data_IF_263731235457
#
_entry.id   IF_263731235457
#
_cell.length_a   1.000
_cell.length_b   1.000
_cell.length_c   1.000
_cell.angle_alpha   90.00
_cell.angle_beta   90.00
_cell.angle_gamma   90.00
#
_symmetry.space_group_name_H-M   'P 1'
#
loop_
_entity.id
_entity.type
_entity.pdbx_description
1 polymer ?
#
# COMPACT_ATOMS: atom_id res chain seq x y z
N UNK A 1 -24.78 27.39 -0.74
CA UNK A 1 -24.52 28.19 -1.71
C UNK A 1 -26.22 28.52 -2.56
N UNK A 2 -26.55 29.34 -2.00
CA UNK A 2 -28.21 29.50 -3.09
C UNK A 2 -28.04 30.46 -4.34
N UNK A 3 -28.02 29.67 -5.23
CA UNK A 3 -27.49 30.42 -6.81
C UNK A 3 -29.21 31.41 -6.66
N UNK A 4 -29.06 33.16 -6.58
CA UNK A 4 -29.68 34.15 -6.91
C UNK A 4 -31.08 33.63 -8.20
N UNK A 5 -32.20 33.61 -8.01
CA UNK A 5 -32.35 33.53 -9.40
C UNK A 5 -33.21 34.61 -10.50
N UNK A 6 -31.58 35.22 -10.45
CA UNK A 6 -31.65 36.63 -11.08
C UNK A 6 -30.74 36.27 -12.07
N UNK A 7 -31.05 36.40 -13.63
CA UNK A 7 -30.25 35.62 -14.92
C UNK A 7 -29.22 37.01 -14.88
N UNK A 8 -29.51 38.28 -14.25
CA UNK A 8 -28.76 39.25 -14.44
C UNK A 8 -27.23 38.99 -13.49
N UNK A 9 -27.96 38.49 -12.12
CA UNK A 9 -26.61 38.64 -11.27
C UNK A 9 -25.95 37.40 -11.56
N UNK A 10 -26.78 36.38 -12.54
CA UNK A 10 -25.66 35.09 -13.07
C UNK A 10 -25.11 35.44 -13.86
N UNK A 11 -25.34 36.11 -14.84
CA UNK A 11 -24.33 36.81 -15.52
C UNK A 11 -22.88 37.93 -15.61
N UNK A 12 -23.33 38.63 -14.42
CA UNK A 12 -22.62 39.30 -13.78
C UNK A 12 -21.72 38.85 -12.87
N UNK A 13 -22.11 37.76 -12.50
CA UNK A 13 -21.20 36.53 -11.65
C UNK A 13 -20.31 35.68 -12.32
N UNK A 14 -20.84 35.37 -13.39
CA UNK A 14 -19.78 34.32 -14.89
C UNK A 14 -19.31 35.77 -15.29
N UNK A 15 -19.08 36.72 -15.49
CA UNK A 15 -18.13 37.77 -16.21
C UNK A 15 -16.96 38.25 -15.16
N UNK A 16 -17.29 38.35 -13.77
CA UNK A 16 -16.48 38.26 -12.64
C UNK A 16 -15.91 37.26 -12.70
N UNK A 17 -16.07 36.04 -12.56
CA UNK A 17 -15.23 34.79 -12.73
C UNK A 17 -14.50 34.71 -13.78
N UNK A 18 -14.94 34.31 -15.36
CA UNK A 18 -14.15 34.82 -16.10
C UNK A 18 -13.23 35.85 -16.61
N UNK A 19 -13.35 37.39 -15.55
CA UNK A 19 -12.25 38.47 -15.40
C UNK A 19 -11.02 37.65 -14.68
N UNK A 20 -11.32 36.73 -13.56
CA UNK A 20 -10.30 36.24 -12.56
C UNK A 20 -9.51 35.15 -13.18
N UNK A 21 -10.32 34.43 -14.05
CA UNK A 21 -9.49 33.54 -14.90
C UNK A 21 -8.63 33.78 -16.03
N UNK A 22 -8.64 34.93 -16.78
CA UNK A 22 -8.04 35.26 -17.65
C UNK A 22 -6.54 36.09 -16.82
N UNK A 23 -6.98 36.75 -15.27
CA UNK A 23 -6.13 37.67 -14.29
C UNK A 23 -4.92 36.21 -13.62
N UNK A 24 -5.61 34.62 -13.97
CA UNK A 24 -4.71 33.97 -13.79
C UNK A 24 -3.44 33.78 -14.48
N UNK A 25 -2.26 34.02 -14.11
CA UNK A 25 -0.69 34.09 -14.69
C UNK A 25 -0.93 32.09 -14.57
N UNK A 26 -0.84 31.79 -13.43
CA UNK A 26 -0.26 30.15 -13.11
C UNK A 26 -0.72 29.22 -14.42
N UNK A 27 -2.50 29.77 -14.12
CA UNK A 27 -3.25 28.74 -15.35
C UNK A 27 -2.79 28.92 -16.42
N UNK A 28 -2.70 30.39 -17.03
CA UNK A 28 -1.87 30.71 -18.74
C UNK A 28 -0.70 30.39 -18.97
N UNK A 29 0.44 30.21 -17.98
CA UNK A 29 1.63 29.69 -18.04
C UNK A 29 1.26 28.26 -18.29
N UNK A 30 0.81 27.32 -17.27
CA UNK A 30 0.25 26.02 -17.39
C UNK A 30 0.40 26.35 -18.70
N UNK A 31 -1.12 26.36 -19.41
CA UNK A 31 -1.82 26.06 -20.99
C UNK A 31 -0.68 26.15 -21.59
N UNK A 32 0.13 27.61 -21.42
CA UNK A 32 0.53 27.77 -22.77
C UNK A 32 2.02 26.69 -22.64
N UNK A 33 2.70 26.05 -21.84
CA UNK A 33 4.13 25.13 -21.71
C UNK A 33 3.19 24.04 -21.85
N UNK A 34 1.79 23.62 -21.60
CA UNK A 34 1.45 22.04 -22.02
C UNK A 34 1.50 22.53 -23.51
N UNK A 35 0.65 23.49 -24.37
CA UNK A 35 0.61 23.60 -25.84
C UNK A 35 2.29 23.67 -26.33
N UNK A 36 3.41 24.04 -25.93
CA UNK A 36 4.44 24.39 -26.54
C UNK A 36 4.98 23.33 -26.69
N UNK A 37 4.89 22.39 -25.69
CA UNK A 37 5.58 20.63 -26.19
C UNK A 37 4.85 20.14 -27.04
N UNK A 38 4.01 20.67 -27.64
CA UNK A 38 3.28 19.80 -29.40
C UNK A 38 3.94 20.00 -30.35
N UNK A 39 4.57 19.56 -31.67
CA UNK A 39 4.81 19.91 -32.82
C UNK A 39 4.05 21.04 -33.73
N UNK A 40 4.92 21.63 -34.39
CA UNK A 40 4.70 23.00 -34.88
C UNK A 40 3.57 22.83 -35.70
N UNK A 41 3.06 22.41 -36.01
CA UNK A 41 1.68 22.19 -37.34
C UNK A 41 0.56 22.11 -35.90
N UNK A 42 1.16 21.73 -34.89
CA UNK A 42 -0.30 21.38 -34.05
C UNK A 42 -0.48 22.86 -33.37
N UNK A 43 0.27 23.04 -32.97
CA UNK A 43 1.03 24.49 -32.01
C UNK A 43 -0.29 26.08 -32.99
N UNK A 44 -0.15 25.81 -34.09
CA UNK A 44 -1.42 26.94 -34.63
C UNK A 44 -2.30 26.67 -35.32
N UNK A 45 -2.64 25.42 -34.52
CA UNK A 45 -4.04 24.69 -34.60
C UNK A 45 -4.67 24.88 -32.93
N UNK A 46 -3.78 25.44 -32.18
CA UNK A 46 -4.35 25.44 -30.82
C UNK A 46 -5.49 26.36 -30.23
N UNK A 47 -6.34 26.48 -29.29
CA UNK A 47 -7.56 27.75 -29.13
C UNK A 47 -6.66 28.64 -28.31
N UNK A 48 -6.45 30.23 -28.17
CA UNK A 48 -5.58 30.52 -27.22
C UNK A 48 -6.40 30.31 -26.00
N UNK A 49 -5.91 30.77 -24.77
CA UNK A 49 -6.26 30.73 -23.73
C UNK A 49 -7.42 31.15 -23.01
N UNK A 50 -7.63 32.39 -23.77
CA UNK A 50 -8.87 33.10 -23.46
C UNK A 50 -10.26 32.66 -24.37
N UNK A 51 -10.33 31.75 -25.43
CA UNK A 51 -11.18 30.79 -26.43
C UNK A 51 -11.42 29.52 -25.34
N UNK A 52 -10.62 29.09 -24.62
CA UNK A 52 -10.83 28.08 -23.42
C UNK A 52 -11.55 28.65 -22.03
N UNK A 53 -11.11 29.43 -21.99
CA UNK A 53 -11.98 30.20 -20.64
C UNK A 53 -13.14 30.71 -21.07
N UNK A 54 -13.50 30.74 -22.45
CA UNK A 54 -14.82 31.06 -23.00
C UNK A 54 -15.90 29.85 -23.20
N UNK A 55 -15.20 29.02 -23.40
CA UNK A 55 -15.64 27.55 -23.29
C UNK A 55 -15.74 27.20 -22.22
N UNK A 56 -15.07 26.44 -21.23
CA UNK A 56 -15.12 26.68 -20.04
C UNK A 56 -16.32 27.24 -19.39
N UNK A 57 -17.05 28.51 -19.72
CA UNK A 57 -17.84 29.97 -19.22
C UNK A 57 -17.32 30.08 -17.93
N UNK A 58 -15.68 30.42 -17.87
CA UNK A 58 -15.49 31.29 -16.53
C UNK A 58 -15.59 30.40 -15.40
N UNK A 59 -15.98 28.63 -15.45
CA UNK A 59 -15.26 27.82 -14.34
C UNK A 59 -13.71 27.72 -14.13
N UNK A 60 -13.34 28.08 -12.99
CA UNK A 60 -11.66 27.68 -12.54
C UNK A 60 -11.50 26.32 -12.75
N UNK A 61 -12.17 25.63 -12.15
CA UNK A 61 -12.62 23.85 -11.96
C UNK A 61 -13.09 23.47 -13.62
N UNK A 62 -13.60 23.96 -14.74
CA UNK A 62 -13.65 23.74 -16.11
C UNK A 62 -12.32 24.11 -16.42
N UNK A 63 -11.43 25.05 -16.17
CA UNK A 63 -10.63 25.27 -17.05
C UNK A 63 -9.19 24.63 -16.57
N UNK A 64 -9.36 23.94 -15.56
CA UNK A 64 -8.36 23.17 -14.88
C UNK A 64 -8.38 21.77 -15.39
N UNK A 65 -9.84 21.48 -15.64
CA UNK A 65 -10.22 19.92 -16.29
C UNK A 65 -9.60 20.37 -17.70
N UNK A 66 -10.28 20.82 -18.64
CA UNK A 66 -9.49 21.08 -19.73
C UNK A 66 -7.96 21.11 -19.87
N UNK A 67 -7.48 21.96 -19.16
CA UNK A 67 -5.93 22.40 -19.10
C UNK A 67 -5.02 20.85 -18.63
N UNK A 68 -5.44 20.00 -18.00
CA UNK A 68 -4.94 18.91 -17.94
C UNK A 68 -5.31 17.57 -18.91
N UNK A 69 -6.37 17.62 -19.82
CA UNK A 69 -6.72 17.28 -21.19
C UNK A 69 -5.79 17.38 -21.93
N UNK A 70 -5.63 19.00 -21.84
CA UNK A 70 -4.69 18.99 -22.69
C UNK A 70 -2.84 18.89 -22.77
N UNK A 71 -2.48 18.84 -21.03
CA UNK A 71 -1.13 18.50 -20.59
C UNK A 71 -0.82 17.06 -20.79
N UNK A 72 -2.10 16.09 -20.87
CA UNK A 72 -2.46 14.40 -21.32
C UNK A 72 -1.69 14.29 -23.19
N UNK A 73 -2.51 15.13 -23.56
CA UNK A 73 -2.35 15.45 -25.14
C UNK A 73 -3.41 14.74 -25.59
N UNK A 74 -4.93 14.60 -25.04
CA UNK A 74 -6.20 14.17 -25.22
C UNK A 74 -7.23 14.36 -26.01
N UNK A 75 -6.86 16.05 -25.68
CA UNK A 75 -7.99 17.22 -26.52
C UNK A 75 -7.58 16.83 -28.25
N UNK A 76 -6.77 16.10 -29.04
CA UNK A 76 -6.28 16.09 -29.99
C UNK A 76 -6.94 14.81 -31.33
N UNK A 77 -7.35 13.80 -30.41
CA UNK A 77 -7.96 12.58 -31.04
C UNK A 77 -10.08 13.01 -31.93
N UNK A 78 -10.20 14.44 -31.55
CA UNK A 78 -11.43 14.38 -32.22
C UNK A 78 -11.56 15.87 -32.70
N UNK A 79 -12.27 16.43 -33.71
CA UNK A 79 -12.54 17.38 -34.43
C UNK A 79 -12.87 17.98 -33.29
N UNK A 80 -12.26 19.76 -33.13
CA UNK A 80 -12.05 20.88 -32.04
C UNK A 80 -13.67 21.14 -32.49
N UNK A 81 -14.66 20.81 -33.30
CA UNK A 81 -16.09 21.00 -33.31
C UNK A 81 -16.58 19.89 -32.63
N UNK A 82 -16.06 18.25 -32.56
CA UNK A 82 -16.57 17.61 -32.06
C UNK A 82 -16.41 17.89 -30.97
N UNK A 83 -15.35 18.04 -30.26
CA UNK A 83 -14.99 18.63 -28.96
C UNK A 83 -15.73 19.28 -28.36
N UNK A 84 -16.09 20.16 -29.17
CA UNK A 84 -17.23 21.65 -28.73
C UNK A 84 -18.77 21.02 -28.70
N UNK A 85 -18.67 20.23 -29.53
CA UNK A 85 -20.47 19.16 -29.02
C UNK A 85 -20.50 18.73 -28.20
N UNK A 86 -19.29 17.72 -27.49
CA UNK A 86 -19.05 17.10 -26.92
C UNK A 86 -18.66 17.78 -25.22
N UNK A 87 -18.31 19.11 -25.51
CA UNK A 87 -18.21 19.87 -23.86
C UNK A 87 -19.37 20.53 -23.88
N UNK A 88 -20.05 20.82 -24.88
CA UNK A 88 -21.07 21.40 -24.36
C UNK A 88 -22.26 20.10 -24.24
N UNK A 89 -22.44 19.12 -24.75
CA UNK A 89 -23.46 17.81 -24.22
C UNK A 89 -22.85 17.71 -22.78
N UNK A 90 -21.70 17.27 -22.43
CA UNK A 90 -20.94 17.45 -21.10
C UNK A 90 -21.49 18.29 -19.74
N UNK A 91 -21.24 19.64 -20.69
CA UNK A 91 -21.86 21.02 -20.00
C UNK A 91 -23.60 20.94 -19.37
N UNK A 92 -24.32 20.66 -20.68
CA UNK A 92 -25.74 20.70 -20.20
C UNK A 92 -26.21 19.34 -19.64
N UNK A 93 -25.38 18.67 -19.53
CA UNK A 93 -25.75 17.11 -18.84
C UNK A 93 -25.03 16.79 -17.75
N UNK A 94 -23.83 17.24 -16.93
CA UNK A 94 -22.76 17.09 -16.49
C UNK A 94 -23.79 17.16 -14.82
N UNK A 95 -24.66 17.87 -14.37
CA UNK A 95 -25.41 17.77 -13.22
C UNK A 95 -26.11 15.90 -13.53
N UNK A 96 -26.21 15.13 -14.31
CA UNK A 96 -26.16 13.83 -14.59
C UNK A 96 -25.26 12.91 -14.42
N UNK A 97 -24.20 13.07 -14.75
CA UNK A 97 -22.81 12.31 -14.10
C UNK A 97 -22.02 12.57 -13.17
N UNK A 98 -21.86 11.77 -12.32
CA UNK A 98 -21.52 12.03 -11.02
C UNK A 98 -19.68 12.86 -11.35
N UNK A 99 -20.14 13.84 -10.33
CA UNK A 99 -18.41 14.21 -10.03
C UNK A 99 -17.15 12.86 -10.45
N UNK A 100 -17.21 12.50 -10.06
CA UNK A 100 -16.10 10.78 -9.85
C UNK A 100 -16.71 9.92 -11.16
N UNK A 101 -17.27 9.94 -11.80
CA UNK A 101 -17.27 9.13 -12.95
C UNK A 101 -16.51 9.88 -14.16
N UNK A 102 -16.09 11.16 -14.28
CA UNK A 102 -15.16 11.73 -15.20
C UNK A 102 -13.74 11.11 -14.70
N UNK A 103 -13.48 10.87 -13.95
CA UNK A 103 -12.07 10.32 -13.23
C UNK A 103 -12.28 8.86 -13.72
N UNK A 104 -13.06 8.10 -13.99
CA UNK A 104 -12.33 6.73 -13.65
C UNK A 104 -13.20 6.19 -15.67
N UNK A 105 -13.06 7.51 -16.00
CA UNK A 105 -12.67 6.72 -17.48
C UNK A 105 -11.70 6.97 -18.29
N UNK A 106 -11.45 5.90 -18.48
CA UNK A 106 -9.38 5.65 -19.36
C UNK A 106 -9.32 6.56 -20.67
N UNK A 107 -10.07 6.81 -21.46
CA UNK A 107 -9.73 7.68 -22.14
C UNK A 107 -11.38 8.80 -22.79
N UNK A 108 -11.16 9.43 -23.56
CA UNK A 108 -12.44 9.96 -23.88
C UNK A 108 -13.19 9.17 -25.06
N UNK A 109 -13.00 8.34 -25.42
CA UNK A 109 -14.05 7.27 -26.08
C UNK A 109 -14.98 6.80 -25.16
N UNK A 110 -14.64 6.68 -24.22
CA UNK A 110 -15.21 5.60 -22.90
C UNK A 110 -16.29 6.98 -22.75
N UNK A 111 -15.76 8.37 -22.37
CA UNK A 111 -16.61 9.49 -21.99
C UNK A 111 -17.31 10.03 -22.49
N UNK A 112 -16.63 9.84 -23.78
CA UNK A 112 -17.70 9.95 -24.74
C UNK A 112 -18.56 9.32 -25.71
N UNK A 113 -18.13 8.18 -25.39
CA UNK A 113 -19.80 6.86 -25.62
C UNK A 113 -20.52 7.04 -24.25
N UNK A 114 -20.07 7.23 -23.04
CA UNK A 114 -21.55 7.13 -22.08
C UNK A 114 -22.08 8.68 -21.98
N UNK A 115 -21.63 9.80 -22.65
CA UNK A 115 -21.89 11.13 -22.80
C UNK A 115 -22.66 11.04 -23.92
N UNK A 116 -22.51 10.62 -25.15
CA UNK A 116 -23.35 10.63 -26.19
C UNK A 116 -24.28 9.04 -25.74
N UNK A 117 -24.49 7.92 -25.38
CA UNK A 117 -25.40 7.38 -25.51
C UNK A 117 -26.25 8.10 -24.15
N UNK A 118 -25.92 8.61 -23.35
CA UNK A 118 -26.79 9.14 -22.10
C UNK A 118 -27.68 10.78 -23.32
N UNK A 119 -26.74 10.72 -23.77
CA UNK A 119 -27.30 12.33 -24.65
C UNK A 119 -27.97 12.00 -25.48
N UNK A 120 -28.12 10.33 -26.15
CA UNK A 120 -29.39 10.61 -27.37
C UNK A 120 -30.16 9.56 -27.17
N UNK A 121 -29.74 9.05 -25.65
CA UNK A 121 -30.79 7.82 -25.64
C UNK A 121 -31.95 8.53 -25.19
N UNK A 122 -33.40 8.01 -26.15
CA UNK A 122 -34.39 8.34 -25.74
C UNK A 122 -35.56 7.41 -24.32
N UNK A 123 -34.36 6.51 -23.62
CA UNK A 123 -34.72 6.34 -22.29
C UNK A 123 -34.92 6.94 -21.46
N UNK A 124 -36.03 6.86 -20.89
CA UNK A 124 -36.37 8.17 -19.87
C UNK A 124 -35.39 7.33 -18.26
N UNK A 125 -34.45 8.49 -17.54
CA UNK A 125 -33.75 7.75 -16.56
C UNK A 125 -34.74 6.73 -15.63
N UNK A 126 -36.33 6.47 -15.82
CA UNK A 126 -37.08 5.50 -15.04
C UNK A 126 -36.81 4.26 -15.54
N UNK A 127 -36.47 4.47 -17.07
CA UNK A 127 -36.38 2.97 -17.90
C UNK A 127 -35.12 2.50 -17.81
N UNK A 128 -34.06 3.61 -17.74
CA UNK A 128 -32.81 3.05 -17.94
C UNK A 128 -32.48 2.91 -16.36
N UNK A 129 -32.87 2.68 -14.98
CA UNK A 129 -33.17 2.15 -14.08
C UNK A 129 -33.46 0.95 -14.18
N UNK A 130 -34.73 0.85 -14.40
CA UNK A 130 -35.41 -0.36 -14.38
C UNK A 130 -34.62 -1.49 -15.41
N UNK A 131 -34.07 -1.16 -16.09
CA UNK A 131 -32.81 -2.25 -17.26
C UNK A 131 -31.98 -2.68 -16.55
N UNK A 132 -31.23 -1.59 -15.69
CA UNK A 132 -29.67 -1.89 -15.24
C UNK A 132 -30.40 -2.56 -13.91
N UNK A 133 -31.51 -2.95 -13.16
CA UNK A 133 -31.80 -3.27 -12.30
C UNK A 133 -31.89 -4.77 -13.29
N UNK A 134 -33.08 -4.91 -14.34
CA UNK A 134 -33.30 -5.85 -14.81
C UNK A 134 -32.04 -6.92 -15.18
N UNK A 135 -31.00 -6.49 -15.45
CA UNK A 135 -29.75 -6.46 -15.75
C UNK A 135 -28.95 -7.45 -14.41
N UNK A 136 -28.57 -6.61 -13.49
CA UNK A 136 -28.56 -7.21 -11.93
C UNK A 136 -28.91 -8.35 -11.64
N UNK A 137 -30.35 -8.34 -11.51
CA UNK A 137 -31.11 -9.98 -11.38
C UNK A 137 -30.51 -10.91 -12.47
N UNK A 138 -31.04 -10.56 -13.60
CA UNK A 138 -30.58 -11.39 -14.73
C UNK A 138 -29.01 -11.87 -15.07
N UNK A 139 -28.41 -11.14 -14.62
CA UNK A 139 -27.08 -11.56 -14.34
C UNK A 139 -26.52 -12.70 -13.02
N UNK A 140 -27.67 -12.54 -12.15
CA UNK A 140 -27.30 -13.10 -10.86
C UNK A 140 -26.17 -12.24 -9.65
N UNK A 141 -25.94 -10.89 -10.25
CA UNK A 141 -25.65 -9.85 -9.30
C UNK A 141 -26.27 -9.66 -8.34
N UNK A 142 -27.65 -10.09 -7.99
CA UNK A 142 -28.72 -9.67 -6.97
C UNK A 142 -29.32 -10.72 -6.52
N UNK A 143 -28.96 -11.27 -5.35
CA UNK A 143 -29.93 -12.65 -4.77
C UNK A 143 -30.71 -12.76 -4.04
N UNK A 144 -32.00 -12.44 -3.95
CA UNK A 144 -33.29 -12.89 -3.22
C UNK A 144 -32.83 -13.95 -2.35
N UNK A 145 -32.29 -13.51 -0.86
CA UNK A 145 -31.58 -14.36 0.05
C UNK A 145 -32.92 -14.59 0.73
N UNK A 146 -34.16 -13.84 0.63
CA UNK A 146 -35.48 -14.51 1.65
C UNK A 146 -36.64 -13.17 1.77
N UNK A 147 -37.44 -14.01 2.11
CA UNK A 147 -38.55 -12.47 2.45
C UNK A 147 -39.10 -12.95 3.72
N UNK A 148 -39.53 -11.80 4.25
CA UNK A 148 -40.43 -11.61 5.38
C UNK A 148 -41.73 -10.80 4.79
N UNK A 149 -42.76 -10.62 6.09
CA UNK A 149 -44.33 -10.20 5.73
C UNK A 149 -44.04 -9.13 4.65
N UNK A 150 -43.44 -7.78 5.18
CA UNK A 150 -43.70 -7.14 4.09
C UNK A 150 -42.17 -6.49 3.39
N UNK A 151 -40.67 -7.09 4.16
CA UNK A 151 -39.85 -6.97 3.07
C UNK A 151 -39.53 -7.88 2.28
N UNK A 152 -38.71 -7.93 1.30
CA UNK A 152 -37.61 -8.79 0.37
C UNK A 152 -36.19 -8.83 0.59
N UNK A 153 -35.72 -9.05 1.18
CA UNK A 153 -34.08 -9.35 1.48
C UNK A 153 -33.18 -9.73 -0.04
N UNK A 154 -32.56 -8.82 -0.37
CA UNK A 154 -31.45 -9.07 -1.67
C UNK A 154 -29.92 -8.75 -1.51
N UNK A 155 -29.23 -9.95 -1.65
CA UNK A 155 -28.13 -9.83 -1.28
C UNK A 155 -27.27 -9.47 -2.53
N UNK A 156 -26.97 -7.90 -2.66
CA UNK A 156 -25.95 -7.50 -3.93
C UNK A 156 -24.42 -8.04 -3.74
N UNK A 157 -23.78 -8.52 -4.76
CA UNK A 157 -22.64 -9.30 -5.37
C UNK A 157 -22.34 -8.53 -6.29
N UNK A 158 -22.25 -7.27 -6.22
CA UNK A 158 -20.82 -6.30 -7.44
C UNK A 158 -21.67 -4.64 -7.05
N UNK A 159 -20.57 -4.53 -7.32
CA UNK A 159 -20.49 -2.76 -7.27
C UNK A 159 -21.57 -2.16 -8.01
N UNK A 160 -21.56 -3.06 -9.72
CA UNK A 160 -22.85 -2.60 -10.07
C UNK A 160 -24.29 -2.62 -10.05
N UNK A 161 -24.38 -4.07 -9.04
CA UNK A 161 -25.40 -4.12 -8.74
C UNK A 161 -26.10 -3.14 -7.86
N UNK A 162 -25.01 -3.01 -6.99
CA UNK A 162 -25.42 -1.84 -5.48
C UNK A 162 -25.56 -0.03 -6.50
N UNK A 163 -24.99 -0.01 -7.66
CA UNK A 163 -25.39 0.98 -8.12
C UNK A 163 -26.55 0.98 -9.29
N UNK A 164 -26.77 -0.08 -9.98
CA UNK A 164 -28.37 -0.25 -9.82
C UNK A 164 -29.27 -0.03 -9.70
N UNK A 165 -29.68 -0.73 -8.11
CA UNK A 165 -30.15 -1.49 -7.59
C UNK A 165 -30.66 -0.01 -6.62
N UNK A 166 -30.18 0.72 -6.03
CA UNK A 166 -30.21 2.48 -6.02
C UNK A 166 -28.94 3.14 -5.07
N UNK A 167 -29.52 4.82 -6.02
CA UNK A 167 -28.46 5.28 -5.15
C UNK A 167 -27.16 5.67 -5.15
N UNK A 168 -25.84 5.45 -6.12
CA UNK A 168 -24.99 5.56 -6.06
C UNK A 168 -24.50 7.31 -5.62
N UNK A 169 -25.32 8.22 -5.22
CA UNK A 169 -24.79 9.16 -4.64
C UNK A 169 -24.30 9.57 -2.95
N UNK A 170 -25.17 8.59 -2.62
CA UNK A 170 -24.77 9.08 -1.04
C UNK A 170 -23.71 8.26 -0.20
N UNK A 171 -23.56 6.68 -0.83
CA UNK A 171 -22.82 5.92 -0.02
C UNK A 171 -21.47 5.88 -0.75
N UNK A 172 -21.47 6.47 -1.89
CA UNK A 172 -20.07 6.35 -2.68
C UNK A 172 -19.56 8.15 -2.70
N UNK A 173 -20.35 9.06 -2.50
CA UNK A 173 -19.39 10.83 -3.08
C UNK A 173 -18.80 11.16 -1.60
N UNK A 174 -19.05 10.47 -0.13
CA UNK A 174 -18.12 10.68 1.06
C UNK A 174 -16.66 9.90 1.17
N UNK A 175 -16.77 9.15 0.51
CA UNK A 175 -15.72 8.86 0.21
C UNK A 175 -14.52 9.05 -1.31
N UNK A 176 -13.30 9.06 -1.16
CA UNK A 176 -12.41 10.05 -2.49
C UNK A 176 -11.74 8.20 -3.40
N UNK A 177 -12.03 7.41 -2.46
CA UNK A 177 -11.71 6.22 -3.15
C UNK A 177 -12.22 4.70 -3.03
N UNK A 178 -13.01 5.18 -4.09
CA UNK A 178 -14.69 3.97 -4.73
C UNK A 178 -14.03 2.38 -4.66
N UNK A 179 -12.84 2.11 -5.52
CA UNK A 179 -12.39 1.01 -5.53
C UNK A 179 -12.68 0.18 -4.24
N UNK A 180 -11.40 0.60 -3.41
CA UNK A 180 -11.10 0.08 -2.12
C UNK A 180 -12.25 -0.13 -0.91
N UNK A 181 -13.22 0.75 -1.33
CA UNK A 181 -14.62 0.26 -0.45
C UNK A 181 -15.56 -0.94 -0.61
N UNK A 182 -15.71 -0.74 -2.00
CA UNK A 182 -15.96 -2.27 -2.61
C UNK A 182 -15.60 -3.78 -1.86
N UNK A 183 -13.95 -3.34 -2.00
CA UNK A 183 -13.31 -4.43 -1.98
C UNK A 183 -13.40 -4.59 -0.36
N UNK A 184 -13.49 -3.56 0.58
CA UNK A 184 -13.80 -4.02 2.38
C UNK A 184 -14.98 -4.46 2.18
N UNK A 185 -16.10 -4.41 1.12
CA UNK A 185 -17.27 -4.91 1.24
C UNK A 185 -17.48 -6.11 0.80
N UNK A 186 -16.46 -6.89 -0.23
CA UNK A 186 -16.55 -8.00 -0.50
C UNK A 186 -15.98 -9.10 0.77
N UNK A 187 -15.17 -8.54 1.22
CA UNK A 187 -14.12 -9.28 2.36
C UNK A 187 -15.25 -8.86 4.14
N UNK A 188 -15.98 -8.07 4.15
CA UNK A 188 -17.33 -8.10 5.22
C UNK A 188 -18.87 -8.30 4.73
N UNK A 189 -18.78 -9.09 3.95
CA UNK A 189 -20.16 -10.18 3.53
C UNK A 189 -21.39 -9.64 2.84
N UNK A 190 -20.75 -8.51 2.08
CA UNK A 190 -21.88 -8.10 1.05
C UNK A 190 -23.10 -7.04 1.34
N UNK A 191 -23.49 -6.00 0.38
CA UNK A 191 -24.65 -5.36 1.23
C UNK A 191 -26.28 -6.25 1.01
N UNK A 192 -27.44 -5.76 2.02
CA UNK A 192 -28.09 -6.49 1.48
C UNK A 192 -29.65 -5.30 1.75
N UNK A 193 -30.15 -5.40 0.53
CA UNK A 193 -31.40 -5.03 0.28
C UNK A 193 -32.55 -5.37 0.83
N UNK A 194 -33.59 -4.21 1.45
CA UNK A 194 -34.75 -4.48 1.90
C UNK A 194 -35.59 -3.63 0.85
N UNK A 195 -36.33 -5.06 -0.26
CA UNK A 195 -37.60 -4.14 -1.04
C UNK A 195 -38.70 -4.34 -0.44
N UNK A 196 -39.55 -3.60 -0.52
CA UNK A 196 -41.33 -3.84 -0.52
C UNK A 196 -41.91 -5.08 -1.40
N UNK A 197 -43.06 -5.05 -1.11
CA UNK A 197 -43.68 -5.92 -1.88
C UNK A 197 -44.01 -5.27 -3.12
N UNK A 198 -43.43 -4.00 -4.24
CA UNK A 198 -43.28 -3.71 -5.00
C UNK A 198 -42.23 -3.60 -5.33
N UNK A 199 -41.21 -4.59 -5.09
CA UNK A 199 -39.90 -4.69 -5.26
C UNK A 199 -38.82 -3.09 -5.23
N UNK A 200 -39.89 -1.81 -4.82
CA UNK A 200 -38.97 -0.74 -4.30
C UNK A 200 -38.15 -1.11 -3.30
N UNK A 201 -36.71 0.05 -3.36
CA UNK A 201 -35.76 -0.06 -2.04
C UNK A 201 -36.28 0.54 -0.92
N UNK A 202 -36.40 0.24 0.06
CA UNK A 202 -36.54 0.40 1.27
C UNK A 202 -34.97 1.44 2.11
N UNK A 203 -34.72 0.13 2.65
CA UNK A 203 -33.28 0.18 3.09
C UNK A 203 -32.30 -0.77 3.11
N UNK A 204 -31.10 -0.22 3.08
CA UNK A 204 -29.38 -0.41 2.68
C UNK A 204 -28.91 -0.90 3.69
N UNK A 205 -29.08 -2.29 3.89
CA UNK A 205 -27.60 -2.88 5.35
C UNK A 205 -26.40 -3.22 4.62
N UNK A 206 -25.46 -2.70 5.04
CA UNK A 206 -24.08 -2.71 5.28
C UNK A 206 -23.77 -3.58 6.26
N UNK A 207 -23.50 -5.09 5.87
CA UNK A 207 -23.21 -6.13 7.23
C UNK A 207 -22.19 -5.64 7.97
N UNK A 208 -21.02 -5.21 7.85
CA UNK A 208 -19.88 -4.37 8.49
C UNK A 208 -20.18 -2.94 9.13
N UNK A 209 -21.35 -2.31 8.89
CA UNK A 209 -21.66 -1.61 9.68
C UNK A 209 -22.84 -2.08 10.52
N UNK A 210 -22.96 -0.90 11.74
CA UNK A 210 -23.71 -1.23 12.92
C UNK A 210 -25.46 -0.43 12.50
N UNK A 211 -25.35 -0.08 11.33
CA UNK A 211 -26.79 1.07 11.06
C UNK A 211 -27.11 0.75 9.11
N UNK A 212 -28.16 1.18 9.28
CA UNK A 212 -29.20 1.11 7.56
C UNK A 212 -29.14 2.43 7.69
N UNK A 213 -29.22 3.07 6.13
CA UNK A 213 -30.00 3.93 6.08
C UNK A 213 -31.08 3.81 5.08
N UNK A 214 -31.69 4.48 5.41
CA UNK A 214 -33.03 4.75 4.49
C UNK A 214 -32.93 5.38 2.94
N UNK A 215 -33.99 6.00 2.20
CA UNK A 215 -34.04 6.86 1.65
C UNK A 215 -33.53 8.18 1.43
N UNK A 216 -33.89 8.42 2.64
CA UNK A 216 -33.99 10.00 3.37
C UNK A 216 -31.80 10.12 4.03
N UNK A 217 -31.53 8.72 4.15
CA UNK A 217 -29.85 8.40 4.61
C UNK A 217 -29.85 9.37 6.21
N UNK A 218 -31.16 8.70 6.82
CA UNK A 218 -31.46 8.73 7.94
C UNK A 218 -30.63 7.29 8.34
N UNK A 219 -29.75 7.30 9.42
CA UNK A 219 -29.78 6.07 10.06
C UNK A 219 -30.92 5.39 10.98
N UNK A 220 -30.84 4.11 10.38
CA UNK A 220 -31.79 2.93 10.95
C UNK A 220 -30.71 1.68 11.08
N UNK A 221 -31.34 1.79 12.76
CA UNK A 221 -30.84 0.66 13.35
C UNK A 221 -31.75 -0.97 13.09
N UNK A 222 -31.49 -2.09 13.15
CA UNK A 222 -31.95 -3.23 13.14
C UNK A 222 -32.76 -3.47 13.55
N UNK A 223 -33.14 -2.87 14.94
CA UNK A 223 -34.26 -2.54 15.68
C UNK A 223 -35.50 -2.43 14.70
N UNK A 224 -35.37 -1.59 14.34
CA UNK A 224 -36.91 -0.65 13.57
C UNK A 224 -37.25 -1.65 12.69
N UNK A 225 -36.43 -2.37 11.87
CA UNK A 225 -36.21 -3.12 10.33
C UNK A 225 -36.96 -4.85 11.07
N UNK A 226 -36.70 -5.07 12.30
CA UNK A 226 -36.64 -6.61 12.91
C UNK A 226 -38.03 -6.27 13.83
N UNK A 227 -38.35 -5.20 14.27
CA UNK A 227 -39.65 -4.86 14.89
C UNK A 227 -40.76 -4.71 13.77
N UNK A 228 -40.47 -3.99 12.61
CA UNK A 228 -41.44 -3.81 11.57
C UNK A 228 -41.50 -5.31 10.75
N UNK A 229 -40.77 -5.98 10.48
CA UNK A 229 -41.19 -7.40 9.83
C UNK A 229 -40.28 -8.32 10.99
N UNK A 230 -40.40 -9.41 11.75
CA UNK A 230 -39.88 -10.09 12.30
C UNK A 230 -39.57 -11.17 12.05
N UNK A 231 -40.19 -11.60 10.74
CA UNK A 231 -40.24 -12.96 9.52
C UNK A 231 -38.86 -12.67 9.02
N UNK A 232 -38.33 -11.04 8.51
CA UNK A 232 -36.40 -11.33 8.29
C UNK A 232 -35.25 -12.06 9.10
N UNK A 233 -35.89 -11.95 10.39
CA UNK A 233 -34.94 -12.59 11.38
C UNK A 233 -34.02 -14.15 10.82
N UNK A 234 -34.77 -15.23 10.21
CA UNK A 234 -34.22 -16.31 9.77
C UNK A 234 -33.81 -15.69 8.57
N UNK A 235 -34.31 -15.10 7.82
CA UNK A 235 -33.37 -14.46 6.19
C UNK A 235 -31.71 -14.01 6.82
N UNK A 236 -32.22 -12.99 7.33
CA UNK A 236 -30.60 -12.21 8.03
C UNK A 236 -29.70 -12.50 9.13
N UNK A 237 -30.28 -13.54 9.87
CA UNK A 237 -29.41 -14.24 10.91
C UNK A 237 -27.63 -14.82 10.24
N UNK A 238 -27.78 -15.60 9.27
CA UNK A 238 -26.55 -16.19 8.65
C UNK A 238 -25.66 -15.06 8.30
N UNK A 239 -26.29 -13.94 7.72
CA UNK A 239 -25.61 -13.02 7.23
C UNK A 239 -25.23 -11.71 8.55
N UNK A 240 -25.59 -11.79 9.30
CA UNK A 240 -25.64 -11.03 10.83
C UNK A 240 -24.16 -11.85 11.48
N UNK A 241 -24.56 -13.30 11.74
CA UNK A 241 -23.52 -14.11 12.28
C UNK A 241 -22.35 -13.73 11.94
N UNK A 242 -22.11 -14.18 10.14
CA UNK A 242 -21.33 -13.35 9.20
C UNK A 242 -20.64 -12.38 9.90
N UNK A 243 -21.09 -11.19 10.08
CA UNK A 243 -21.01 -9.97 10.35
C UNK A 243 -20.72 -9.92 11.74
N UNK A 244 -21.08 -10.44 12.48
CA UNK A 244 -20.47 -10.67 14.26
C UNK A 244 -19.25 -11.24 14.37
N UNK A 245 -18.63 -12.21 13.37
CA UNK A 245 -17.88 -13.08 13.23
C UNK A 245 -16.81 -12.14 12.92
N UNK A 246 -16.92 -11.30 11.99
CA UNK A 246 -15.77 -10.07 11.31
C UNK A 246 -14.93 -9.85 12.16
N UNK A 247 -13.45 -9.96 12.11
CA UNK A 247 -12.28 -9.27 12.96
C UNK A 247 -12.30 -7.86 11.95
N UNK A 248 -12.76 -7.10 13.54
CA UNK A 248 -13.16 -5.25 13.16
C UNK A 248 -13.85 -5.39 12.16
N UNK A 249 -14.76 -5.33 12.27
CA UNK A 249 -16.40 -5.45 11.92
C UNK A 249 -16.89 -4.53 12.61
N UNK A 250 -18.14 -3.32 12.71
CA UNK A 250 -18.36 -2.34 13.48
C UNK A 250 -19.73 -2.94 13.91
N UNK A 251 -20.20 -4.19 13.79
CA UNK A 251 -21.71 -4.67 14.07
C UNK A 251 -21.09 -5.34 15.19
N UNK A 252 -22.03 -4.98 16.71
CA UNK A 252 -22.18 -5.28 17.84
C UNK A 252 -23.54 -6.13 18.25
N UNK A 253 -23.29 -7.10 19.16
CA UNK A 253 -24.32 -7.74 19.53
C UNK A 253 -25.39 -6.91 20.49
N UNK A 254 -24.74 -5.77 20.89
CA UNK A 254 -25.83 -4.79 21.50
C UNK A 254 -26.62 -3.77 20.74
N UNK A 255 -25.45 -3.20 19.46
CA UNK A 255 -26.86 -3.57 18.12
C UNK A 255 -28.04 -3.79 17.67
N UNK A 256 -28.10 -5.10 18.13
CA UNK A 256 -29.22 -6.05 17.98
C UNK A 256 -30.16 -5.96 18.99
N UNK A 257 -31.12 -5.72 18.91
CA UNK A 257 -32.20 -5.80 20.12
C UNK A 257 -32.03 -7.52 21.17
N UNK A 258 -32.32 -7.30 22.43
CA UNK A 258 -32.08 -8.92 23.05
C UNK A 258 -32.96 -9.80 23.02
N UNK A 259 -34.17 -9.30 22.50
CA UNK A 259 -35.30 -10.06 21.84
C UNK A 259 -35.19 -10.79 20.52
N UNK A 260 -33.51 -10.52 19.62
CA UNK A 260 -33.56 -11.54 18.11
C UNK A 260 -32.52 -11.55 18.61
N UNK A 261 -31.53 -11.56 19.56
CA UNK A 261 -30.32 -12.65 20.25
C UNK A 261 -30.94 -14.02 19.45
N UNK A 262 -29.90 -14.74 18.76
CA UNK A 262 -30.26 -16.19 18.66
C UNK A 262 -28.44 -16.67 19.36
N UNK A 263 -28.48 -17.92 19.47
CA UNK A 263 -27.53 -18.80 19.89
C UNK A 263 -26.18 -18.69 19.20
N UNK A 264 -26.66 -18.70 17.64
CA UNK A 264 -25.76 -18.16 16.67
C UNK A 264 -25.28 -16.91 16.64
N UNK A 265 -25.62 -15.80 17.00
CA UNK A 265 -25.23 -14.51 17.13
C UNK A 265 -24.46 -14.71 18.55
N UNK A 266 -25.01 -14.56 19.26
CA UNK A 266 -24.04 -14.71 20.64
C UNK A 266 -22.33 -15.68 20.35
N UNK A 267 -23.17 -16.85 20.00
CA UNK A 267 -21.29 -17.86 19.78
C UNK A 267 -20.59 -16.97 19.05
N UNK A 268 -21.04 -16.68 17.92
CA UNK A 268 -20.39 -15.55 17.10
C UNK A 268 -19.36 -14.37 17.69
N UNK A 269 -20.38 -13.25 18.62
CA UNK A 269 -20.03 -12.31 19.67
C UNK A 269 -19.00 -12.80 20.27
N UNK A 270 -19.07 -13.91 21.28
CA UNK A 270 -18.08 -14.89 22.17
C UNK A 270 -16.55 -14.97 21.20
N UNK A 271 -17.00 -15.61 19.95
CA UNK A 271 -15.63 -15.83 19.59
C UNK A 271 -14.84 -14.74 18.68
N UNK A 272 -15.89 -13.51 18.60
CA UNK A 272 -15.00 -12.53 17.48
C UNK A 272 -13.89 -11.86 19.19
N UNK A 273 -14.61 -11.52 20.29
CA UNK A 273 -14.66 -10.88 21.51
C UNK A 273 -13.31 -11.84 21.72
N UNK A 274 -12.98 -13.28 22.34
CA UNK A 274 -11.73 -13.73 21.53
C UNK A 274 -10.93 -13.85 21.18
N UNK A 275 -11.21 -14.10 19.96
CA UNK A 275 -10.25 -13.39 19.16
C UNK A 275 -9.43 -12.08 18.64
N UNK A 276 -10.36 -11.23 18.81
CA UNK A 276 -10.03 -9.55 18.97
C UNK A 276 -9.16 -9.64 20.50
N UNK A 277 -9.33 -10.32 21.62
CA UNK A 277 -8.66 -10.50 22.96
C UNK A 277 -7.16 -10.97 22.51
N UNK A 278 -6.89 -12.14 22.08
CA UNK A 278 -6.21 -12.81 21.44
C UNK A 278 -5.16 -11.64 20.00
N UNK A 279 -5.81 -10.97 19.04
CA UNK A 279 -5.13 -10.19 18.23
C UNK A 279 -4.44 -9.02 18.99
N UNK A 280 -5.18 -8.75 20.19
CA UNK A 280 -4.50 -7.85 20.82
C UNK A 280 -3.35 -7.51 21.61
N UNK A 281 -3.83 -9.46 22.34
CA UNK A 281 -2.32 -9.95 23.15
C UNK A 281 -1.24 -10.17 21.98
N UNK A 282 -1.09 -10.18 20.67
CA UNK A 282 -0.60 -10.99 19.74
C UNK A 282 0.13 -9.00 19.32
N UNK A 283 -0.81 -7.70 19.11
CA UNK A 283 -0.32 -6.67 19.11
C UNK A 283 0.39 -6.10 19.84
N UNK A 284 -0.03 -6.64 21.09
CA UNK A 284 0.78 -6.32 22.44
C UNK A 284 2.24 -6.76 22.05
N UNK A 285 2.22 -8.03 22.39
CA UNK A 285 3.49 -8.76 22.21
C UNK A 285 4.56 -8.41 21.07
N UNK A 286 3.72 -7.80 19.70
CA UNK A 286 4.69 -7.28 18.86
C UNK A 286 4.71 -5.65 18.87
N UNK A 287 4.12 -5.08 20.12
CA UNK A 287 4.46 -3.62 20.98
C UNK A 287 5.46 -3.62 21.44
N UNK A 288 5.81 -4.97 22.13
CA UNK A 288 6.46 -5.24 23.34
C UNK A 288 8.20 -5.17 22.53
N UNK A 289 8.24 -5.34 20.82
CA UNK A 289 9.05 -5.28 20.00
C UNK A 289 9.12 -4.21 19.44
N UNK A 290 8.57 -3.20 19.36
CA UNK A 290 8.22 -1.47 18.73
C UNK A 290 8.28 -0.53 19.68
N UNK A 291 9.15 -0.12 20.17
CA UNK A 291 9.44 1.47 20.73
C UNK A 291 8.54 1.35 22.52
N UNK A 292 9.14 0.72 23.63
CA UNK A 292 9.55 1.35 24.68
C UNK A 292 10.88 1.55 25.15
N UNK A 293 10.85 3.16 24.97
CA UNK A 293 12.23 4.12 25.48
C UNK A 293 11.68 3.75 26.83
N UNK A 294 11.54 2.77 27.56
CA UNK A 294 11.40 2.97 29.22
C UNK A 294 12.54 1.46 29.48
N UNK A 295 13.49 1.53 30.76
CA UNK A 295 14.30 0.94 30.72
C UNK A 295 14.01 -0.44 31.72
N UNK A 296 13.18 -1.48 30.77
CA UNK A 296 12.71 -2.54 31.52
C UNK A 296 13.68 -3.80 30.72
N UNK A 297 14.27 -3.43 30.48
CA UNK A 297 15.04 -4.79 29.71
C UNK A 297 16.52 -4.70 29.99
N UNK A 298 16.80 -3.75 30.75
CA UNK A 298 18.17 -3.47 30.87
C UNK A 298 18.63 -4.65 32.41
N UNK A 299 19.73 -5.29 31.50
CA UNK A 299 20.16 -6.84 32.11
C UNK A 299 20.63 -6.20 33.32
N UNK A 300 21.20 -4.84 33.49
CA UNK A 300 21.42 -4.24 34.79
C UNK A 300 20.55 -4.56 35.64
N UNK A 301 19.59 -4.18 35.68
CA UNK A 301 18.42 -4.62 36.48
C UNK A 301 18.23 -5.76 37.24
N UNK A 302 18.74 -7.24 36.38
CA UNK A 302 18.26 -8.17 37.20
C UNK A 302 19.07 -8.73 38.17
N UNK A 303 19.07 -8.77 39.13
CA UNK A 303 20.18 -9.57 40.00
C UNK A 303 21.44 -10.62 39.42
N UNK A 304 22.46 -10.24 39.27
CA UNK A 304 23.36 -11.73 38.53
C UNK A 304 22.93 -12.77 38.49
N UNK A 305 22.68 -13.93 39.36
CA UNK A 305 22.01 -14.83 40.23
C UNK A 305 21.06 -15.41 39.37
N UNK A 306 19.86 -14.11 38.83
CA UNK A 306 18.80 -14.60 38.06
C UNK A 306 18.79 -14.36 36.75
N UNK A 307 19.85 -13.82 35.62
CA UNK A 307 20.52 -13.79 34.64
C UNK A 307 20.87 -15.50 33.95
N UNK A 308 20.04 -15.81 32.83
CA UNK A 308 20.26 -16.89 32.20
C UNK A 308 20.97 -16.35 30.80
N UNK A 309 21.16 -17.97 30.33
CA UNK A 309 22.18 -17.61 28.81
C UNK A 309 21.50 -16.70 28.02
N UNK A 310 20.24 -16.85 27.96
CA UNK A 310 18.90 -16.26 26.73
C UNK A 310 18.81 -15.12 26.96
N UNK A 311 19.08 -14.11 28.07
CA UNK A 311 19.12 -12.94 28.48
C UNK A 311 20.47 -12.44 28.22
N UNK A 312 21.40 -13.08 28.77
CA UNK A 312 22.82 -12.20 28.23
C UNK A 312 23.11 -12.45 26.34
N UNK A 313 22.46 -13.44 25.87
CA UNK A 313 22.16 -13.52 24.16
C UNK A 313 21.60 -12.53 23.92
N UNK A 314 20.13 -12.21 24.42
CA UNK A 314 19.72 -10.91 23.90
C UNK A 314 19.80 -9.38 24.28
N UNK A 315 20.97 -9.49 25.40
CA UNK A 315 21.19 -8.32 25.56
C UNK A 315 22.68 -8.05 24.74
N UNK A 316 23.00 -9.04 24.24
CA UNK A 316 24.14 -8.53 23.30
C UNK A 316 23.73 -8.55 21.93
N UNK A 317 22.86 -9.22 21.41
CA UNK A 317 21.88 -9.08 20.31
C UNK A 317 21.69 -7.73 19.69
N UNK A 318 21.18 -6.98 20.91
CA UNK A 318 20.41 -5.46 20.87
C UNK A 318 21.30 -4.39 21.12
N UNK A 319 22.67 -4.96 21.29
CA UNK A 319 23.91 -4.27 21.77
C UNK A 319 23.95 -3.33 22.70
N UNK A 320 22.96 -3.91 23.93
CA UNK A 320 22.77 -2.74 25.31
C UNK A 320 23.70 -3.75 26.27
N UNK A 321 24.58 -4.27 26.07
CA UNK A 321 25.57 -4.86 27.20
C UNK A 321 26.96 -5.19 25.76
N UNK A 322 28.11 -4.85 26.71
CA UNK A 322 29.38 -5.55 25.85
C UNK A 322 29.37 -6.92 26.47
N UNK A 323 30.48 -8.01 25.99
CA UNK A 323 30.79 -8.91 26.28
C UNK A 323 31.72 -8.74 27.90
N UNK A 324 32.52 -7.87 28.00
CA UNK A 324 33.33 -7.58 29.57
C UNK A 324 31.67 -7.58 30.47
N UNK A 325 30.29 -7.45 30.01
CA UNK A 325 29.49 -7.37 31.11
C UNK A 325 28.89 -8.71 31.65
N UNK A 326 29.01 -9.47 30.67
CA UNK A 326 29.25 -11.11 31.13
C UNK A 326 30.25 -11.84 31.81
N UNK A 327 29.19 -12.28 33.19
CA UNK A 327 30.69 -13.01 33.71
C UNK A 327 31.39 -14.05 33.34
N UNK A 328 32.26 -14.25 33.41
CA UNK A 328 33.76 -15.19 32.74
C UNK A 328 32.95 -16.32 32.70
N UNK A 329 32.28 -16.87 34.37
CA UNK A 329 32.15 -18.47 34.27
C UNK A 329 30.54 -18.76 33.21
N UNK A 330 29.97 -17.36 33.27
CA UNK A 330 28.71 -17.55 31.97
C UNK A 330 29.18 -17.73 30.45
N UNK A 331 30.10 -17.53 30.58
CA UNK A 331 30.69 -17.12 28.91
C UNK A 331 30.62 -18.75 28.12
N UNK A 332 29.39 -18.96 27.22
CA UNK A 332 29.41 -20.12 26.37
C UNK A 332 29.36 -19.63 25.03
N UNK A 333 29.80 -20.62 23.74
CA UNK A 333 30.15 -20.44 22.66
C UNK A 333 28.66 -19.19 21.43
N UNK A 334 27.80 -19.66 22.64
CA UNK A 334 26.20 -19.08 22.19
C UNK A 334 26.49 -17.82 22.65
N UNK A 335 27.13 -17.12 23.48
CA UNK A 335 27.18 -16.44 24.21
C UNK A 335 28.05 -14.83 22.98
N UNK A 336 29.23 -16.10 23.08
CA UNK A 336 30.59 -15.46 22.04
C UNK A 336 29.74 -15.37 20.49
N UNK A 337 29.11 -16.09 19.95
CA UNK A 337 28.11 -16.03 18.67
C UNK A 337 27.62 -14.83 18.83
N UNK A 338 26.48 -14.19 19.55
CA UNK A 338 25.93 -13.07 19.78
C UNK A 338 26.70 -12.00 20.12
N UNK A 339 28.20 -12.01 20.68
CA UNK A 339 28.79 -10.82 21.32
C UNK A 339 29.54 -10.12 19.65
N UNK A 340 29.80 -11.18 18.42
CA UNK A 340 30.65 -11.44 17.26
C UNK A 340 30.33 -10.56 16.68
N UNK A 341 28.48 -10.35 16.38
CA UNK A 341 27.97 -9.56 15.25
C UNK A 341 27.95 -8.23 16.10
N UNK A 342 28.53 -7.70 16.91
CA UNK A 342 28.37 -6.76 17.31
C UNK A 342 29.75 -5.73 17.26
N UNK A 343 30.99 -6.87 18.12
CA UNK A 343 32.28 -6.24 18.36
C UNK A 343 33.44 -7.04 18.01
N UNK A 344 33.76 -7.19 16.86
CA UNK A 344 34.85 -8.03 16.68
C UNK A 344 36.35 -8.55 17.41
N UNK A 345 36.47 -7.48 18.28
CA UNK A 345 37.69 -7.81 19.42
C UNK A 345 37.20 -8.43 20.64
N UNK A 346 36.00 -9.04 20.94
CA UNK A 346 35.58 -10.37 21.26
C UNK A 346 36.26 -11.84 21.35
N UNK A 347 37.24 -11.86 19.94
CA UNK A 347 37.70 -12.71 19.36
C UNK A 347 38.87 -13.05 20.37
N UNK A 348 39.47 -11.81 20.79
CA UNK A 348 40.98 -12.12 21.48
C UNK A 348 40.65 -12.60 22.83
N UNK A 349 39.55 -12.53 23.29
CA UNK A 349 39.12 -13.18 24.56
C UNK A 349 38.14 -14.43 24.69
N UNK A 350 38.26 -15.18 23.20
CA UNK A 350 37.39 -16.43 23.31
C UNK A 350 38.42 -17.49 23.41
N UNK A 351 38.19 -18.75 24.02
CA UNK A 351 38.77 -19.57 24.09
C UNK A 351 38.71 -20.29 23.19
N UNK A 352 40.15 -21.08 22.82
CA UNK A 352 39.95 -21.84 21.24
C UNK A 352 39.12 -22.93 21.43
N UNK A 353 38.35 -23.51 22.24
CA UNK A 353 37.39 -24.45 21.93
C UNK A 353 36.35 -24.04 21.68
N UNK A 354 36.08 -22.52 21.54
CA UNK A 354 34.35 -21.87 21.14
C UNK A 354 34.54 -21.77 19.81
N UNK A 355 36.03 -22.04 19.17
CA UNK A 355 35.18 -21.93 17.73
C UNK A 355 35.10 -22.92 16.81
N UNK A 356 33.77 -22.73 16.23
CA UNK A 356 33.49 -23.69 15.65
C UNK A 356 33.25 -23.16 14.08
N UNK A 357 32.66 -24.14 13.08
CA UNK A 357 32.52 -23.62 11.82
C UNK A 357 31.50 -22.43 11.21
N UNK A 358 30.18 -22.53 12.76
CA UNK A 358 29.01 -21.72 12.34
C UNK A 358 29.84 -20.06 12.93
N UNK A 359 30.41 -20.38 13.81
CA UNK A 359 31.31 -18.72 14.68
C UNK A 359 32.04 -18.10 13.18
N UNK A 360 32.96 -19.19 12.66
CA UNK A 360 33.94 -19.02 11.56
C UNK A 360 32.79 -17.94 10.48
N UNK A 361 32.11 -19.02 10.19
CA UNK A 361 30.93 -18.26 8.98
C UNK A 361 30.15 -17.10 9.38
N UNK A 362 30.16 -16.91 10.49
CA UNK A 362 29.28 -14.99 11.50
C UNK A 362 30.61 -14.34 11.11
N UNK A 363 31.73 -14.52 11.67
CA UNK A 363 32.74 -13.90 11.77
C UNK A 363 33.18 -13.31 10.08
N UNK A 364 33.41 -14.51 9.31
CA UNK A 364 33.48 -13.83 7.73
C UNK A 364 32.12 -12.85 7.11
N UNK A 365 30.73 -13.34 7.67
CA UNK A 365 30.08 -12.35 6.94
C UNK A 365 29.55 -11.25 7.58
N UNK A 366 29.78 -10.96 8.74
CA UNK A 366 29.59 -9.84 9.22
C UNK A 366 31.20 -8.97 8.76
N UNK A 367 32.00 -9.29 9.11
CA UNK A 367 33.31 -8.18 9.59
C UNK A 367 34.48 -8.65 8.10
N UNK A 368 34.27 -9.57 7.01
CA UNK A 368 34.70 -9.81 6.13
C UNK A 368 35.97 -10.32 6.31
N UNK A 369 37.32 -9.61 5.80
CA UNK A 369 38.28 -10.22 5.79
C UNK A 369 39.33 -9.68 7.17
N UNK A 370 38.83 -8.98 8.18
CA UNK A 370 39.12 -9.12 9.42
C UNK A 370 38.63 -9.92 9.87
N UNK A 371 37.33 -10.79 9.77
CA UNK A 371 36.48 -12.07 10.47
C UNK A 371 37.30 -12.78 10.00
N UNK A 372 38.14 -13.21 8.58
CA UNK A 372 38.84 -14.13 8.05
C UNK A 372 40.14 -14.29 8.98
N UNK A 373 41.14 -13.54 9.30
CA UNK A 373 41.68 -13.27 10.06
C UNK A 373 41.92 -13.65 11.37
N UNK A 374 40.95 -13.58 11.65
CA UNK A 374 40.56 -14.24 12.84
C UNK A 374 40.24 -15.57 13.40
N UNK A 375 39.79 -16.21 12.32
CA UNK A 375 39.44 -17.26 11.73
C UNK A 375 41.23 -18.75 12.19
N UNK A 376 40.96 -19.15 13.69
CA UNK A 376 42.26 -20.63 13.23
C UNK A 376 42.30 -20.64 11.88
N UNK A 377 43.61 -21.55 12.02
CA UNK A 377 44.47 -21.97 10.80
C UNK A 377 43.66 -23.85 10.33
N UNK A 378 43.40 -23.95 11.53
CA UNK A 378 42.61 -25.54 11.37
C UNK A 378 41.16 -25.60 10.85
N UNK A 379 40.46 -24.26 10.83
CA UNK A 379 39.42 -23.92 10.70
C UNK A 379 39.04 -23.11 9.46
N UNK A 380 39.75 -22.76 8.71
CA UNK A 380 40.15 -22.26 7.12
C UNK A 380 39.22 -23.35 6.34
N UNK A 381 38.51 -22.76 5.65
CA UNK A 381 37.86 -23.68 4.20
C UNK A 381 37.79 -22.68 2.88
N UNK A 382 37.93 -23.17 1.92
CA UNK A 382 37.78 -22.58 0.76
C UNK A 382 36.62 -21.70 0.76
N UNK A 383 35.19 -22.29 1.46
CA UNK A 383 33.86 -21.79 1.58
C UNK A 383 34.18 -20.40 2.38
N UNK A 384 34.95 -20.46 3.01
CA UNK A 384 35.18 -19.25 4.00
C UNK A 384 36.22 -18.07 3.30
N UNK A 385 36.63 -18.23 2.46
CA UNK A 385 37.37 -17.31 1.57
C UNK A 385 36.37 -16.97 1.27
N UNK A 386 35.81 -17.45 0.12
CA UNK A 386 34.62 -17.13 -0.89
C UNK A 386 33.82 -16.05 -0.15
N UNK A 387 33.47 -16.61 1.07
CA UNK A 387 32.05 -15.98 1.87
C UNK A 387 33.02 -14.47 1.86
N UNK A 388 34.44 -14.32 2.19
CA UNK A 388 35.10 -12.77 2.53
C UNK A 388 34.75 -12.16 1.11
N UNK A 389 35.09 -12.66 -0.15
CA UNK A 389 35.26 -12.21 -0.80
C UNK A 389 33.97 -11.52 -1.51
N UNK A 390 32.69 -12.43 -1.70
CA UNK A 390 31.41 -11.77 -1.52
C UNK A 390 30.96 -10.73 -0.91
N UNK A 391 31.56 -10.93 0.83
CA UNK A 391 31.20 -10.31 1.38
C UNK A 391 31.88 -8.54 1.24
N UNK A 392 33.39 -8.30 0.58
CA UNK A 392 34.21 -7.10 0.11
C UNK A 392 33.29 -6.78 -1.00
N UNK A 393 32.88 -7.10 -2.03
CA UNK A 393 32.33 -7.27 -3.03
C UNK A 393 30.92 -6.13 -3.06
N UNK A 394 30.11 -7.10 -1.77
CA UNK A 394 28.67 -6.44 -1.62
C UNK A 394 29.24 -5.01 -0.84
N UNK A 395 29.86 -4.90 0.11
CA UNK A 395 29.61 -3.68 0.62
C UNK A 395 31.13 -2.59 -0.32
N UNK A 396 31.34 -3.18 -1.38
CA UNK A 396 32.17 -2.13 -2.14
C UNK A 396 30.64 -1.52 -3.37
N UNK A 397 30.03 -2.44 -3.75
CA UNK A 397 29.02 -1.70 -4.75
C UNK A 397 27.98 -1.14 -3.63
N UNK A 398 27.40 -1.64 -2.74
CA UNK A 398 26.94 -1.12 -1.47
C UNK A 398 27.41 1.17 -1.61
N UNK A 399 28.27 0.85 -1.14
CA UNK A 399 29.02 2.12 -0.46
C UNK A 399 28.86 3.49 -1.95
N UNK A 400 28.79 3.36 -3.21
CA UNK A 400 28.56 4.14 -4.78
C UNK A 400 29.76 4.34 -4.51
N UNK A 401 30.98 4.66 -4.22
CA UNK A 401 32.02 5.31 -4.44
C UNK A 401 32.73 4.98 -5.21
N UNK A 402 32.84 4.58 -6.52
CA UNK A 402 32.94 4.20 -7.96
C UNK A 402 34.58 4.60 -7.99
N UNK A 403 35.15 5.75 -7.38
CA UNK A 403 35.97 6.54 -8.13
C UNK A 403 37.08 5.96 -6.68
N UNK A 404 36.84 5.54 -5.68
CA UNK A 404 38.12 5.85 -4.71
C UNK A 404 38.56 4.19 -4.39
N UNK A 405 38.38 3.22 -5.39
CA UNK A 405 39.13 2.21 -5.79
C UNK A 405 38.32 1.60 -7.08
N UNK A 406 39.34 1.50 -7.77
CA UNK A 406 39.30 0.80 -9.45
C UNK A 406 37.96 -0.86 -9.50
N UNK A 407 37.22 -1.01 -10.02
CA UNK A 407 36.56 -2.05 -10.24
C UNK A 407 38.36 -2.92 -10.23
N UNK A 408 37.73 -4.40 -9.19
CA UNK A 408 38.26 -5.25 -9.40
C UNK A 408 39.22 -5.40 -11.03
N UNK A 409 40.36 -5.52 -11.36
CA UNK A 409 40.97 -5.46 -12.23
C UNK A 409 41.18 -6.99 -12.86
N UNK A 410 40.41 -7.45 -14.41
CA UNK A 410 40.91 -8.93 -14.47
C UNK A 410 41.50 -9.60 -13.55
N UNK A 411 42.76 -9.09 -13.69
CA UNK A 411 43.85 -9.71 -12.63
C UNK A 411 43.86 -10.18 -11.27
N UNK A 412 42.73 -9.47 -10.96
CA UNK A 412 42.46 -9.72 -9.82
C UNK A 412 41.36 -10.97 -9.51
N UNK A 413 40.35 -11.25 -10.17
CA UNK A 413 39.74 -12.54 -9.95
C UNK A 413 40.63 -13.48 -10.47
N UNK A 414 41.72 -13.47 -10.95
CA UNK A 414 42.93 -14.83 -10.88
C UNK A 414 43.69 -14.86 -9.86
N UNK A 415 43.30 -13.79 -8.90
CA UNK A 415 44.41 -14.10 -7.46
C UNK A 415 43.10 -14.36 -6.63
N UNK A 416 42.12 -13.67 -6.79
CA UNK A 416 41.21 -14.97 -5.87
C UNK A 416 40.30 -16.32 -6.31
N UNK A 417 40.61 -16.56 -7.70
CA UNK A 417 40.33 -17.55 -7.89
C UNK A 417 41.87 -18.38 -7.59
N UNK A 418 43.01 -17.82 -7.76
CA UNK A 418 44.43 -18.57 -7.27
C UNK A 418 43.81 -18.50 -5.27
N UNK A 419 43.54 -18.17 -5.49
CA UNK A 419 43.46 -18.76 -3.65
C UNK A 419 42.20 -19.52 -3.35
N UNK A 420 41.12 -19.69 -3.86
CA UNK A 420 39.95 -20.81 -4.23
C UNK A 420 41.00 -21.74 -4.60
N UNK A 421 42.00 -22.27 -5.07
CA UNK A 421 43.02 -23.35 -6.05
C UNK A 421 42.33 -23.23 -7.32
N UNK A 422 41.50 -22.56 -7.67
CA UNK A 422 40.97 -22.20 -9.18
C UNK A 422 41.38 -21.23 -9.96
N UNK A 423 42.08 -21.50 -11.26
CA UNK A 423 42.16 -21.03 -12.36
C UNK A 423 41.12 -21.18 -13.66
N UNK A 424 40.66 -19.76 -13.76
CA UNK A 424 40.25 -19.57 -14.70
C UNK A 424 40.82 -18.83 -16.00
N UNK A 425 40.97 -19.83 -17.55
CA UNK A 425 41.44 -19.31 -18.29
C UNK A 425 40.92 -18.20 -19.34
N UNK A 426 41.49 -17.37 -20.10
CA UNK A 426 40.88 -16.60 -20.88
C UNK A 426 40.11 -17.05 -21.97
N UNK A 427 40.16 -18.42 -22.08
CA UNK A 427 39.08 -19.21 -22.98
C UNK A 427 37.85 -19.47 -22.10
N UNK A 428 37.86 -19.43 -20.63
CA UNK A 428 36.46 -19.76 -19.51
C UNK A 428 36.83 -21.47 -19.32
N UNK A 429 37.80 -22.23 -19.17
CA UNK A 429 38.55 -23.59 -19.02
C UNK A 429 38.89 -23.44 -17.38
N UNK A 430 38.83 -24.61 -16.67
CA UNK A 430 38.63 -24.40 -15.80
C UNK A 430 39.61 -25.33 -15.14
N UNK A 431 41.10 -24.80 -14.33
CA UNK A 431 42.19 -25.95 -13.58
C UNK A 431 42.22 -25.88 -12.30
N UNK A 432 42.24 -26.97 -11.74
CA UNK A 432 42.68 -26.91 -9.79
C UNK A 432 43.82 -26.97 -9.56
N UNK A 433 44.19 -25.88 -8.64
CA UNK A 433 46.15 -26.44 -8.48
C UNK A 433 45.93 -26.22 -6.64
N UNK A 434 46.67 -26.65 -6.22
CA UNK A 434 46.80 -27.26 -4.63
C UNK A 434 46.22 -25.87 -3.74
N UNK A 435 45.46 -25.95 -2.46
CA UNK A 435 45.68 -24.54 -2.12
C UNK A 435 46.21 -23.92 -1.40
N UNK A 436 45.93 -22.52 -1.43
CA UNK A 436 46.78 -21.27 -1.27
C UNK A 436 47.00 -21.30 0.24
N UNK A 437 47.87 -21.05 1.07
CA UNK A 437 48.21 -21.09 2.97
C UNK A 437 47.38 -19.70 3.01
N UNK A 438 47.54 -19.50 4.11
CA UNK A 438 46.45 -18.36 5.20
C UNK A 438 47.72 -16.83 4.94
N UNK A 439 48.98 -17.08 4.68
CA UNK A 439 50.02 -15.84 4.92
C UNK A 439 49.70 -16.03 3.28
N UNK A 440 49.95 -16.35 2.21
CA UNK A 440 49.72 -16.15 0.95
C UNK A 440 48.12 -15.42 0.51
N UNK A 441 47.23 -15.38 1.22
CA UNK A 441 46.13 -15.01 1.02
C UNK A 441 46.34 -13.46 1.20
N UNK A 442 46.67 -13.43 2.74
CA UNK A 442 46.63 -12.26 3.37
C UNK A 442 47.98 -11.42 3.07
N UNK A 443 48.97 -12.14 2.30
CA UNK A 443 50.10 -11.10 1.57
C UNK A 443 49.89 -10.77 0.60
N UNK A 444 49.15 -11.10 -0.53
CA UNK A 444 48.09 -10.75 -1.59
C UNK A 444 47.15 -9.61 -1.28
N UNK A 445 46.27 -9.83 -0.56
CA UNK A 445 45.35 -8.50 0.03
C UNK A 445 46.43 -7.01 0.47
N UNK A 446 47.03 -7.32 1.14
CA UNK A 446 47.88 -6.16 2.17
C UNK A 446 48.97 -5.63 0.69
N UNK A 447 49.47 -6.14 -0.12
CA UNK A 447 50.34 -6.00 -1.83
C UNK A 447 49.56 -4.59 -1.99
N UNK A 448 48.26 -5.32 -2.02
CA UNK A 448 47.08 -4.10 -2.99
C UNK A 448 46.68 -3.19 -2.31
N UNK A 449 46.68 -2.85 -1.03
CA UNK A 449 46.27 -1.66 0.20
C UNK A 449 47.32 -0.81 0.07
N UNK A 450 48.98 -0.92 -0.43
CA UNK A 450 49.76 0.02 -0.41
C UNK A 450 49.60 0.56 -1.95
N UNK A 451 49.05 0.63 -2.62
CA UNK A 451 48.59 1.24 -3.99
C UNK A 451 47.50 2.20 -3.87
N UNK A 452 46.69 1.78 -2.81
CA UNK A 452 45.36 3.02 -2.65
C UNK A 452 46.01 4.50 -1.72
N UNK A 453 45.45 4.83 -2.31
CA UNK A 453 46.10 6.76 -2.31
C UNK A 453 45.81 6.91 -0.94
N UNK A 454 46.56 7.95 -0.12
CA UNK A 454 46.32 7.91 1.84
C UNK A 454 45.48 8.33 1.70
N UNK A 455 44.38 8.62 2.74
CA UNK A 455 43.13 9.23 3.32
C UNK A 455 43.53 10.65 3.39
N UNK A 456 42.41 11.07 2.90
CA UNK A 456 42.53 12.88 2.88
C UNK A 456 42.26 12.69 4.76
N UNK A 457 43.14 13.69 5.38
CA UNK A 457 42.83 14.36 7.04
C UNK A 457 41.66 14.78 7.18
N UNK A 458 40.69 14.56 8.04
CA UNK A 458 39.78 15.60 7.94
C UNK A 458 39.84 16.97 8.60
N UNK A 459 39.57 17.98 7.81
CA UNK A 459 39.50 18.87 8.22
C UNK A 459 38.52 19.55 9.12
N UNK A 460 38.68 19.80 10.03
CA UNK A 460 37.56 20.24 11.70
C UNK A 460 37.41 21.44 11.74
N UNK A 461 36.86 21.72 13.22
CA UNK A 461 35.66 21.38 13.20
C UNK A 461 35.00 22.50 12.44
#
# INVERSE_FOLDING_TARGET
>A
MQRSHDPEQHQAWLAQQKKKLLANETLRTAFTRASANFPPDIQSKFPAYEDVVDIAQGSAANVEWLTSLVKTGWLFATKLTEAQEAIAVFMKKRNRLAYNDIKAYRDYNMLADAVYTEAYSDETKRERIARLQKQVYDNGEAINIGTGKKYKAVLLRSADAGFALEQGVLWCSRYTTAPNFFYSFAVYGGVIDLLDAQDRPMYGLALGNAHFNDRANEKITLDVILNDDPDLLPVLEPHIVRALALPGGNLKINDIPSKFHTASMLEAAVQRSADDAKARLRAAAKKQDVQDDTPSHDIHYIDEDLRDEGMYCDALEKNVIKLMHVPQDRRTAKIYKAAVVHELEVIKDMPEEFFDLELCEILVNEWGRAGLQAVPDELLSPALFWDAVIFWRYNYEKLGNREMFPPIPHEYADTLAHAAGIFIEEDGSMQLYKPMTKENFLAALQENESEAPPPLKPEGP
#
